data_IF_058860107761
#
_entry.id   IF_058860107761
#
_cell.length_a   1.000
_cell.length_b   1.000
_cell.length_c   1.000
_cell.angle_alpha   90.00
_cell.angle_beta   90.00
_cell.angle_gamma   90.00
#
_symmetry.space_group_name_H-M   'P 1'
#
loop_
_entity.id
_entity.type
_entity.pdbx_description
1 polymer ?
#
# COMPACT_ATOMS: atom_id res chain seq x y z
N UNK A 1 5.15 58.35 -26.18
CA UNK A 1 6.03 57.65 -24.90
C UNK A 1 4.64 57.16 -24.28
N UNK A 2 3.71 57.04 -23.89
CA UNK A 2 2.45 56.71 -23.18
C UNK A 2 2.47 54.76 -23.92
N UNK A 3 2.30 55.12 -25.24
CA UNK A 3 2.20 53.35 -25.73
C UNK A 3 3.21 52.16 -25.48
N UNK A 4 4.48 52.95 -25.56
CA UNK A 4 5.88 52.27 -25.11
C UNK A 4 6.10 51.61 -24.12
N UNK A 5 5.25 52.63 -22.75
CA UNK A 5 5.34 51.81 -21.42
C UNK A 5 4.17 50.57 -21.46
N UNK A 6 2.81 50.95 -22.04
CA UNK A 6 2.04 50.08 -21.76
C UNK A 6 2.38 48.78 -22.39
N UNK A 7 3.20 48.72 -23.81
CA UNK A 7 3.35 47.63 -24.27
C UNK A 7 4.94 47.05 -23.70
N UNK A 8 5.51 47.89 -22.68
CA UNK A 8 6.85 46.76 -22.06
C UNK A 8 6.12 46.67 -20.55
N UNK A 9 4.98 47.13 -19.84
CA UNK A 9 4.37 46.33 -18.74
C UNK A 9 3.55 44.92 -19.34
N UNK A 10 2.83 45.08 -20.48
CA UNK A 10 2.09 43.59 -20.94
C UNK A 10 2.91 42.67 -21.52
N UNK A 11 4.50 43.10 -21.71
CA UNK A 11 5.52 41.82 -22.21
C UNK A 11 5.78 41.06 -20.80
N UNK A 12 5.69 42.15 -19.94
CA UNK A 12 6.55 41.58 -18.47
C UNK A 12 5.47 41.01 -17.55
N UNK A 13 4.10 40.87 -17.68
CA UNK A 13 2.91 40.45 -17.03
C UNK A 13 2.92 38.92 -17.65
N UNK A 14 3.02 38.73 -18.89
CA UNK A 14 2.85 37.41 -19.72
C UNK A 14 3.90 36.84 -19.68
N UNK A 15 5.36 36.88 -19.26
CA UNK A 15 5.75 36.27 -19.05
C UNK A 15 6.44 36.20 -17.77
N UNK A 16 5.51 36.27 -16.48
CA UNK A 16 5.45 36.17 -15.07
C UNK A 16 4.19 35.18 -15.12
N UNK A 17 3.23 35.71 -15.85
CA UNK A 17 2.24 34.49 -16.12
C UNK A 17 2.39 32.36 -16.35
N UNK A 18 3.49 32.93 -17.50
CA UNK A 18 3.84 31.73 -18.11
C UNK A 18 4.95 31.24 -16.92
N UNK A 19 6.09 31.98 -16.26
CA UNK A 19 6.62 31.12 -15.57
C UNK A 19 6.05 30.80 -14.21
N UNK A 20 5.12 31.55 -13.70
CA UNK A 20 4.20 31.11 -12.57
C UNK A 20 3.58 29.74 -13.13
N UNK A 21 2.51 29.44 -14.27
CA UNK A 21 2.02 28.52 -14.96
C UNK A 21 2.90 27.08 -14.62
N UNK A 22 3.99 27.52 -15.20
CA UNK A 22 5.15 26.39 -14.76
C UNK A 22 5.79 25.79 -13.87
N UNK A 23 5.60 26.66 -13.02
CA UNK A 23 6.03 26.60 -11.96
C UNK A 23 4.19 25.74 -10.64
N UNK A 24 3.25 25.94 -11.02
CA UNK A 24 2.28 25.34 -10.76
C UNK A 24 2.32 23.75 -11.09
N UNK A 25 2.37 23.72 -12.03
CA UNK A 25 1.79 22.18 -13.18
C UNK A 25 3.63 21.31 -12.11
N UNK A 26 4.52 22.21 -12.13
CA UNK A 26 5.65 20.41 -11.27
C UNK A 26 5.07 20.56 -9.65
N UNK A 27 4.01 21.51 -9.00
CA UNK A 27 3.86 21.05 -7.31
C UNK A 27 2.94 20.08 -7.54
N UNK A 28 1.88 19.73 -8.59
CA UNK A 28 0.96 18.92 -8.46
C UNK A 28 1.18 17.38 -8.74
N UNK A 29 2.11 16.61 -8.85
CA UNK A 29 2.16 15.16 -9.21
C UNK A 29 1.22 14.52 -8.04
N UNK A 30 0.35 13.77 -7.78
CA UNK A 30 -0.50 13.01 -7.02
C UNK A 30 0.90 11.71 -6.60
N UNK A 31 1.09 12.37 -5.11
CA UNK A 31 2.08 11.09 -4.51
C UNK A 31 1.52 9.81 -4.79
N UNK A 32 1.43 9.39 -5.79
CA UNK A 32 1.04 7.70 -5.90
C UNK A 32 1.65 6.81 -4.83
N UNK A 33 1.27 6.21 -3.91
CA UNK A 33 1.44 5.83 -3.03
C UNK A 33 2.66 4.40 -3.49
N UNK A 34 3.90 4.46 -2.90
CA UNK A 34 4.64 2.84 -3.16
C UNK A 34 3.84 2.19 -2.61
N UNK A 35 3.31 1.03 -3.28
CA UNK A 35 3.31 -0.03 -3.21
C UNK A 35 3.96 -0.93 -2.50
N UNK A 36 4.23 -1.75 -1.53
CA UNK A 36 5.42 -2.63 -0.91
C UNK A 36 4.54 -4.25 -1.46
N UNK A 37 5.44 -4.44 -2.15
CA UNK A 37 5.09 -6.10 -1.87
C UNK A 37 5.82 -6.97 -1.07
N UNK A 38 4.80 -7.35 0.32
CA UNK A 38 5.97 -8.41 0.82
C UNK A 38 5.24 -10.13 0.59
N UNK A 39 6.45 -11.03 0.83
CA UNK A 39 6.13 -12.15 0.98
C UNK A 39 6.16 -12.67 2.56
N UNK A 40 5.16 -13.67 2.13
CA UNK A 40 5.02 -14.39 3.52
C UNK A 40 5.19 -16.09 3.28
N UNK A 41 6.42 -17.23 3.40
CA UNK A 41 6.54 -18.47 2.99
C UNK A 41 6.31 -19.37 4.63
N UNK A 42 5.88 -20.54 4.70
CA UNK A 42 6.37 -21.26 6.12
C UNK A 42 7.35 -21.44 6.14
N UNK A 43 8.64 -21.64 5.07
CA UNK A 43 10.00 -21.51 5.10
C UNK A 43 10.76 -20.15 5.28
N UNK A 44 9.81 -19.19 5.60
CA UNK A 44 10.38 -17.88 5.86
C UNK A 44 11.12 -17.74 7.46
N UNK A 45 11.12 -16.30 8.09
CA UNK A 45 11.94 -15.98 9.16
C UNK A 45 11.13 -14.58 9.29
N UNK A 46 10.79 -14.57 10.51
CA UNK A 46 9.95 -13.55 10.75
C UNK A 46 10.99 -11.49 10.42
N UNK A 47 12.25 -12.60 11.24
CA UNK A 47 13.42 -11.09 11.16
C UNK A 47 13.95 -10.90 9.95
N UNK A 48 13.35 -11.65 8.74
CA UNK A 48 13.50 -11.28 7.59
C UNK A 48 12.88 -9.78 6.86
N UNK A 49 13.53 -9.65 5.73
CA UNK A 49 12.74 -8.11 5.23
C UNK A 49 11.56 -8.20 4.79
N UNK A 50 10.89 -9.72 4.43
CA UNK A 50 9.59 -10.06 4.21
C UNK A 50 9.50 -9.54 2.42
N UNK A 51 10.83 -9.91 1.61
CA UNK A 51 10.64 -9.87 0.28
C UNK A 51 10.61 -11.35 -0.03
N UNK A 52 10.65 -11.65 -1.69
CA UNK A 52 10.04 -12.72 -2.20
C UNK A 52 11.83 -13.70 -2.27
N UNK A 53 12.78 -13.40 -1.63
CA UNK A 53 13.75 -14.04 -1.47
C UNK A 53 14.14 -14.36 -0.15
N UNK A 54 13.72 -13.43 0.94
CA UNK A 54 13.71 -13.28 2.11
C UNK A 54 12.30 -12.91 2.87
N UNK A 55 11.50 -14.04 3.14
CA UNK A 55 9.99 -13.87 2.92
C UNK A 55 9.88 -13.95 5.12
N UNK A 56 9.11 -13.53 5.23
CA UNK A 56 8.26 -13.02 6.33
C UNK A 56 7.75 -15.10 6.74
N UNK A 57 7.83 -15.27 8.03
CA UNK A 57 7.04 -16.86 8.49
C UNK A 57 5.95 -17.00 8.83
N UNK A 58 4.82 -15.60 9.12
CA UNK A 58 3.81 -16.03 9.45
C UNK A 58 3.36 -14.75 9.11
N UNK A 59 1.77 -14.84 8.80
CA UNK A 59 0.63 -13.69 7.89
C UNK A 59 0.24 -12.85 9.14
N UNK A 60 0.47 -13.19 10.23
CA UNK A 60 0.32 -12.42 11.66
C UNK A 60 1.69 -11.16 11.71
N UNK A 61 2.21 -11.62 11.68
CA UNK A 61 3.42 -10.79 11.71
C UNK A 61 3.34 -9.68 10.16
N UNK A 62 3.06 -9.80 9.19
CA UNK A 62 2.74 -9.70 8.33
C UNK A 62 1.49 -8.09 8.53
N UNK A 63 0.60 -8.73 8.78
CA UNK A 63 -0.82 -7.64 9.56
C UNK A 63 0.05 -6.64 10.47
N UNK A 64 0.87 -6.59 11.74
CA UNK A 64 1.21 -6.14 12.37
C UNK A 64 2.14 -5.08 11.51
N UNK A 65 2.35 -4.74 9.90
CA UNK A 65 3.05 -4.16 9.53
C UNK A 65 3.01 -3.57 8.41
N UNK A 66 2.05 -4.12 7.57
CA UNK A 66 1.26 -3.47 6.92
C UNK A 66 0.64 -1.84 6.74
N UNK A 67 0.81 -1.43 5.63
CA UNK A 67 0.17 -0.01 5.73
C UNK A 67 -0.62 -0.21 4.20
N UNK A 68 -1.24 1.46 3.90
CA UNK A 68 -1.81 1.39 3.35
C UNK A 68 -1.47 0.89 1.51
N UNK A 69 -1.83 0.77 0.68
CA UNK A 69 -1.02 0.30 -0.55
C UNK A 69 -0.38 -0.91 -0.70
N UNK A 70 0.11 -1.35 0.76
CA UNK A 70 0.63 -2.60 0.99
C UNK A 70 0.17 -3.30 0.24
N UNK A 71 0.89 -4.71 0.03
CA UNK A 71 0.31 -6.06 -0.27
C UNK A 71 1.14 -7.46 0.03
N UNK A 72 0.44 -8.27 0.52
CA UNK A 72 1.20 -9.74 0.96
C UNK A 72 0.74 -10.67 0.37
N UNK A 73 1.88 -10.97 -0.45
CA UNK A 73 1.83 -12.41 -0.95
C UNK A 73 2.13 -13.73 0.15
N UNK A 74 1.24 -14.73 -0.05
CA UNK A 74 1.59 -15.66 0.73
C UNK A 74 1.58 -16.83 -0.46
N UNK A 75 2.61 -17.48 -0.04
CA UNK A 75 3.42 -18.84 -0.66
C UNK A 75 2.19 -20.14 0.17
N UNK A 76 2.50 -21.08 -0.63
CA UNK A 76 1.31 -22.60 -0.58
C UNK A 76 1.75 -22.85 1.20
N UNK A 77 0.93 -23.63 1.40
CA UNK A 77 0.98 -24.01 3.26
C UNK A 77 -0.13 -23.62 4.15
N UNK A 78 0.01 -24.29 5.18
CA UNK A 78 -0.86 -23.99 6.39
C UNK A 78 -0.36 -22.89 7.90
N UNK A 79 -0.73 -21.67 7.51
CA UNK A 79 -0.41 -20.69 8.86
C UNK A 79 -1.67 -20.94 9.97
N UNK A 80 -0.69 -20.78 10.90
CA UNK A 80 -1.51 -20.77 12.34
C UNK A 80 -2.11 -19.69 12.72
N UNK A 81 -3.08 -19.08 13.65
CA UNK A 81 -3.37 -18.11 14.26
C UNK A 81 -4.40 -17.36 13.77
N UNK A 82 -4.73 -16.19 14.00
CA UNK A 82 -5.14 -14.91 13.98
C UNK A 82 -4.83 -14.00 13.33
N UNK A 83 -5.25 -13.75 12.09
CA UNK A 83 -4.44 -12.47 11.47
C UNK A 83 -5.43 -11.13 11.85
N UNK A 84 -4.89 -10.39 12.47
CA UNK A 84 -5.68 -9.12 13.33
C UNK A 84 -5.22 -7.73 12.02
N UNK A 85 -6.62 -7.18 12.25
CA UNK A 85 -6.15 -5.88 11.19
C UNK A 85 -7.39 -5.03 11.89
N UNK A 86 -6.46 -3.85 12.29
CA UNK A 86 -7.11 -2.63 12.85
C UNK A 86 -7.10 -1.15 12.26
N UNK A 87 -7.79 -0.22 12.55
CA UNK A 87 -8.22 1.12 11.29
C UNK A 87 -7.04 1.48 11.28
N UNK A 88 -5.36 1.55 12.00
CA UNK A 88 -4.04 1.39 11.57
C UNK A 88 -3.57 0.76 9.91
N UNK A 89 -4.60 0.18 9.97
CA UNK A 89 -3.77 -1.05 8.99
C UNK A 89 -4.75 -0.30 7.76
N UNK A 90 -5.50 0.24 7.99
CA UNK A 90 -7.00 0.89 7.10
C UNK A 90 -5.83 1.36 5.11
N UNK A 91 -6.90 0.80 4.05
CA UNK A 91 -6.07 1.43 3.01
C UNK A 91 -7.09 2.35 2.77
N UNK A 92 -7.00 2.75 1.02
CA UNK A 92 -7.82 3.91 0.93
C UNK A 92 -8.31 3.56 -0.60
N UNK A 93 -9.35 3.80 -1.21
CA UNK A 93 -10.12 3.06 -2.70
C UNK A 93 -9.03 3.59 -3.77
N UNK A 94 -8.63 3.63 -3.55
CA UNK A 94 -7.05 3.50 -4.65
C UNK A 94 -5.52 2.96 -4.02
N UNK A 95 -5.64 2.76 -2.84
CA UNK A 95 -4.50 2.30 -2.29
C UNK A 95 -4.97 1.09 -1.06
N UNK A 96 -5.71 0.48 -1.81
CA UNK A 96 -6.21 -0.59 -0.60
C UNK A 96 -4.71 -2.12 0.07
N UNK A 97 -5.21 -1.94 1.75
CA UNK A 97 -4.30 -3.41 1.78
C UNK A 97 -4.70 -4.72 1.29
N UNK A 98 -3.69 -4.94 0.33
CA UNK A 98 -3.80 -6.65 0.39
C UNK A 98 -3.48 -8.03 0.38
N UNK A 99 -3.98 -8.57 1.12
CA UNK A 99 -3.66 -10.30 1.04
C UNK A 99 -4.36 -10.93 0.38
N UNK A 100 -2.73 -11.89 -0.47
CA UNK A 100 -3.43 -12.63 -1.80
C UNK A 100 -2.50 -14.02 -1.36
N UNK A 101 -3.13 -15.16 -1.41
CA UNK A 101 -2.45 -16.34 -1.73
C UNK A 101 -1.66 -16.43 -2.76
N UNK A 102 -0.47 -16.59 -3.01
CA UNK A 102 0.55 -16.35 -4.81
C UNK A 102 -0.60 -17.26 -5.42
N UNK A 103 -0.29 -17.31 -6.99
CA UNK A 103 -0.71 -17.92 -7.65
C UNK A 103 -0.55 -19.44 -7.92
N UNK A 104 -2.12 -20.29 -7.78
CA UNK A 104 -2.10 -21.67 -7.52
C UNK A 104 -1.76 -22.19 -5.74
N UNK A 105 -1.28 -21.53 -5.46
CA UNK A 105 -0.72 -21.95 -4.00
C UNK A 105 -2.16 -22.03 -3.10
N UNK A 106 -2.11 -23.44 -2.55
CA UNK A 106 -3.38 -23.65 -1.51
C UNK A 106 -2.96 -23.30 -0.46
N UNK A 107 -3.34 -21.74 0.74
CA UNK A 107 -2.83 -21.42 1.43
C UNK A 107 -4.07 -21.58 2.61
N UNK A 108 -3.83 -22.27 3.36
CA UNK A 108 -4.55 -22.61 4.88
C UNK A 108 -4.37 -21.77 6.03
N UNK A 109 -5.37 -20.27 6.78
CA UNK A 109 -5.33 -20.14 7.36
C UNK A 109 -6.04 -21.07 8.95
N UNK A 110 -5.13 -21.80 9.62
CA UNK A 110 -5.79 -22.53 10.72
C UNK A 110 -5.67 -21.57 12.17
N UNK A 111 -7.28 -21.28 12.33
CA UNK A 111 -7.33 -20.68 13.58
C UNK A 111 -7.70 -21.56 14.80
N UNK A 112 -7.73 -22.76 14.86
CA UNK A 112 -7.89 -24.04 15.94
C UNK A 112 -6.79 -23.32 17.30
N UNK A 113 -7.22 -23.22 18.26
CA UNK A 113 -6.73 -22.80 19.39
C UNK A 113 -6.10 -21.53 20.30
N UNK A 114 -6.53 -20.35 18.92
CA UNK A 114 -6.25 -19.06 19.27
C UNK A 114 -7.08 -17.79 18.99
N UNK A 115 -8.54 -18.05 18.54
CA UNK A 115 -9.58 -17.19 18.43
C UNK A 115 -11.28 -17.61 17.29
N UNK A 116 -11.77 -17.30 17.31
CA UNK A 116 -12.93 -17.98 16.38
C UNK A 116 -12.99 -17.06 15.15
N UNK A 117 -11.91 -16.63 14.63
CA UNK A 117 -11.80 -16.20 13.25
C UNK A 117 -10.40 -15.91 12.88
N UNK A 118 -10.63 -16.38 11.69
CA UNK A 118 -9.00 -16.00 10.79
C UNK A 118 -8.29 -14.87 10.46
N UNK A 119 -9.14 -14.08 9.84
CA UNK A 119 -9.03 -12.74 9.59
C UNK A 119 -9.99 -12.00 10.24
N UNK A 120 -9.46 -11.31 11.73
CA UNK A 120 -10.27 -10.34 12.18
C UNK A 120 -10.00 -9.29 12.29
N UNK A 121 -11.00 -8.25 11.47
CA UNK A 121 -11.10 -6.74 10.58
C UNK A 121 -11.48 -6.05 11.36
N UNK A 122 -11.16 -4.99 12.62
CA UNK A 122 -12.11 -4.11 13.26
C UNK A 122 -11.51 -2.76 12.85
N UNK A 123 -12.83 -1.78 12.32
CA UNK A 123 -12.59 -0.62 12.20
C UNK A 123 -11.42 0.08 11.40
N UNK A 124 -10.94 -1.22 10.30
CA UNK A 124 -10.36 -1.18 9.40
C UNK A 124 -11.23 -1.29 7.89
N UNK A 125 -10.70 -0.24 7.15
CA UNK A 125 -11.49 -0.39 5.61
C UNK A 125 -10.26 -0.59 4.61
N UNK A 126 -10.94 -0.48 3.24
CA UNK A 126 -9.71 -0.66 2.04
C UNK A 126 -9.17 -1.99 2.24
N UNK A 127 -9.49 -3.10 2.77
CA UNK A 127 -8.86 -4.02 2.93
C UNK A 127 -8.91 -5.40 2.14
N UNK A 128 -8.40 -6.09 1.14
CA UNK A 128 -8.66 -6.99 0.34
C UNK A 128 -7.97 -8.67 0.73
N UNK A 129 -9.41 -9.77 1.45
CA UNK A 129 -8.19 -10.82 1.34
C UNK A 129 -9.01 -12.06 0.56
N UNK A 130 -7.84 -12.41 -0.40
CA UNK A 130 -8.49 -13.22 -1.09
C UNK A 130 -7.55 -14.89 -1.15
N UNK A 131 -8.26 -15.93 -1.78
CA UNK A 131 -7.14 -17.16 -1.98
C UNK A 131 -6.74 -17.81 -0.57
N UNK A 132 -7.50 -17.63 0.59
CA UNK A 132 -7.55 -17.91 1.74
C UNK A 132 -8.50 -19.35 1.95
N UNK A 133 -8.13 -20.51 2.32
CA UNK A 133 -9.19 -21.42 3.10
C UNK A 133 -8.85 -21.36 4.72
#
# INVERSE_FOLDING_TARGET
MKKLLQTLLLIIFRDIKAAYIVAVVFMSLPAGGYSVNYYVATSGNNTNAGTIGSPWRTIAYAAGRVRKGDVVTVGEGTYYGQVNLYGSNSGTASEPVVFTAANGAHVILEGSGTSDHGFFISLASYITVRGFE
#
